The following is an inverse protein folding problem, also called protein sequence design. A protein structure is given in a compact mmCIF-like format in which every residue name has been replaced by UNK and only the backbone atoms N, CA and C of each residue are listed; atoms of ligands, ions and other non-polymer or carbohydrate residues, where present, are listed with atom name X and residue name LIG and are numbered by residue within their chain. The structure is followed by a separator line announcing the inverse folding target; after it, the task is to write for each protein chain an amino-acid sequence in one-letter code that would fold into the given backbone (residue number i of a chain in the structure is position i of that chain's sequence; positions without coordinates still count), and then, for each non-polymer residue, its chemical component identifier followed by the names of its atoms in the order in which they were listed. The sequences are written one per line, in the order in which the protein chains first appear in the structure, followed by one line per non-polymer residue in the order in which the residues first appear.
data_IF_231924355015
#
_entry.id   IF_231924355015
#
_cell.length_a   1.000
_cell.length_b   1.000
_cell.length_c   1.000
_cell.angle_alpha   90.00
_cell.angle_beta   90.00
_cell.angle_gamma   90.00
#
_symmetry.space_group_name_H-M   'P 1'
#
loop_
_entity.id
_entity.type
_entity.pdbx_description
1 polymer ?
2 non-polymer ?
3 non-polymer ?
4 non-polymer ?
5 non-polymer ?
6 non-polymer ?
7 water ?
#
# COMPACT_ATOMS: atom_id res chain seq x y z
N UNK A 9 -21.69 -0.56 1.04
CA UNK A 9 -22.73 -1.56 0.62
C UNK A 9 -22.17 -3.00 0.53
N UNK A 10 -21.90 -3.62 1.68
CA UNK A 10 -21.61 -5.06 1.77
C UNK A 10 -20.63 -5.62 0.70
N UNK A 11 -21.07 -5.65 -0.56
CA UNK A 11 -20.23 -6.02 -1.70
C UNK A 11 -19.18 -4.95 -2.05
N UNK A 12 -18.92 -4.03 -1.13
CA UNK A 12 -17.86 -3.06 -1.30
C UNK A 12 -16.73 -3.44 -0.33
N UNK A 13 -15.53 -3.68 -0.85
CA UNK A 13 -14.41 -4.09 0.03
C UNK A 13 -14.10 -3.01 1.09
N UNK A 14 -13.79 -3.41 2.31
CA UNK A 14 -13.29 -2.47 3.28
C UNK A 14 -11.86 -2.00 2.89
N UNK A 15 -11.00 -2.97 2.58
CA UNK A 15 -9.58 -2.65 2.32
C UNK A 15 -9.25 -3.12 0.92
N UNK A 16 -8.77 -2.18 0.09
CA UNK A 16 -8.24 -2.52 -1.25
C UNK A 16 -6.75 -2.20 -1.28
N UNK A 17 -5.92 -3.13 -1.80
CA UNK A 17 -4.50 -2.89 -1.92
C UNK A 17 -4.07 -3.05 -3.32
N UNK A 18 -3.11 -2.22 -3.72
CA UNK A 18 -2.61 -2.21 -5.06
C UNK A 18 -1.11 -2.37 -5.19
N UNK A 19 -0.69 -3.35 -5.98
CA UNK A 19 0.71 -3.51 -6.38
C UNK A 19 0.96 -2.87 -7.73
N UNK A 20 1.76 -1.80 -7.74
CA UNK A 20 2.10 -1.07 -8.96
C UNK A 20 3.30 -1.72 -9.62
N UNK A 21 3.24 -1.79 -10.94
CA UNK A 21 4.24 -2.49 -11.70
C UNK A 21 4.14 -2.11 -13.17
N UNK A 22 5.15 -2.43 -13.95
CA UNK A 22 5.08 -2.31 -15.41
C UNK A 22 5.57 -0.95 -15.90
N UNK A 23 6.19 -0.17 -15.03
CA UNK A 23 6.63 1.19 -15.41
C UNK A 23 7.75 1.22 -16.42
N UNK A 24 8.76 0.40 -16.28
CA UNK A 24 9.82 0.32 -17.28
C UNK A 24 9.34 -0.30 -18.62
N UNK A 25 8.56 -1.37 -18.57
CA UNK A 25 7.91 -1.91 -19.78
C UNK A 25 7.14 -0.82 -20.52
N UNK A 26 6.40 -0.02 -19.77
CA UNK A 26 5.62 1.07 -20.34
C UNK A 26 6.55 2.09 -20.98
N UNK A 27 7.60 2.47 -20.26
CA UNK A 27 8.55 3.43 -20.84
C UNK A 27 9.14 2.88 -22.13
N UNK A 28 9.61 1.64 -22.08
CA UNK A 28 10.21 0.98 -23.22
C UNK A 28 9.25 1.04 -24.38
N UNK A 29 8.05 0.56 -24.13
CA UNK A 29 6.96 0.62 -25.07
C UNK A 29 6.77 2.01 -25.73
N UNK A 30 6.88 3.09 -24.97
CA UNK A 30 6.59 4.40 -25.53
C UNK A 30 7.80 5.22 -25.96
N UNK A 31 8.99 4.61 -25.89
CA UNK A 31 10.26 5.26 -26.21
C UNK A 31 10.61 6.38 -25.27
N UNK A 32 10.49 6.18 -23.97
CA UNK A 32 10.59 7.27 -23.07
C UNK A 32 11.42 6.82 -21.87
N UNK A 33 11.78 7.71 -20.97
CA UNK A 33 12.68 7.31 -19.88
C UNK A 33 11.89 6.47 -18.87
N UNK A 34 12.56 5.55 -18.21
CA UNK A 34 11.93 4.89 -17.07
C UNK A 34 11.44 5.92 -16.06
N UNK A 35 12.17 7.00 -15.84
CA UNK A 35 11.75 7.98 -14.84
C UNK A 35 10.48 8.60 -15.22
N UNK A 36 10.29 8.81 -16.50
CA UNK A 36 9.02 9.35 -16.94
C UNK A 36 7.89 8.32 -16.68
N UNK A 37 8.20 7.05 -16.88
CA UNK A 37 7.28 5.94 -16.51
C UNK A 37 6.85 6.03 -15.07
N UNK A 38 7.83 6.10 -14.18
CA UNK A 38 7.50 6.28 -12.78
C UNK A 38 6.72 7.52 -12.43
N UNK A 39 7.01 8.66 -13.06
CA UNK A 39 6.34 9.88 -12.73
C UNK A 39 4.90 9.81 -13.23
N UNK A 40 4.70 9.19 -14.38
CA UNK A 40 3.33 9.11 -14.96
C UNK A 40 2.48 8.12 -14.13
N UNK A 41 3.14 7.11 -13.60
CA UNK A 41 2.50 6.24 -12.63
C UNK A 41 2.06 6.97 -11.40
N UNK A 42 2.95 7.76 -10.78
CA UNK A 42 2.63 8.37 -9.53
C UNK A 42 1.54 9.40 -9.71
N UNK A 43 1.51 10.03 -10.88
CA UNK A 43 0.42 10.97 -11.21
C UNK A 43 -0.96 10.34 -11.26
N UNK A 44 -1.06 9.01 -11.44
CA UNK A 44 -2.35 8.33 -11.41
C UNK A 44 -2.89 8.18 -9.99
N UNK A 45 -2.01 8.16 -9.00
CA UNK A 45 -2.44 7.82 -7.63
C UNK A 45 -3.58 8.67 -7.10
N UNK A 46 -3.53 9.98 -7.35
CA UNK A 46 -4.52 10.86 -6.74
C UNK A 46 -5.94 10.51 -7.23
N UNK A 47 -6.07 10.18 -8.50
CA UNK A 47 -7.42 9.91 -9.06
C UNK A 47 -7.92 8.55 -8.56
N UNK A 48 -6.97 7.63 -8.35
CA UNK A 48 -7.34 6.33 -7.79
C UNK A 48 -7.80 6.46 -6.35
N UNK A 49 -7.09 7.27 -5.56
CA UNK A 49 -7.45 7.43 -4.16
C UNK A 49 -8.81 8.16 -4.06
N UNK A 50 -8.98 9.21 -4.86
CA UNK A 50 -10.31 9.89 -4.96
C UNK A 50 -11.41 8.95 -5.27
N UNK A 51 -11.21 8.13 -6.30
CA UNK A 51 -12.21 7.17 -6.72
C UNK A 51 -12.55 6.17 -5.61
N UNK A 52 -11.52 5.62 -4.93
CA UNK A 52 -11.76 4.65 -3.88
C UNK A 52 -12.58 5.30 -2.76
N UNK A 53 -12.26 6.57 -2.46
CA UNK A 53 -13.03 7.33 -1.45
C UNK A 53 -14.53 7.49 -1.80
N UNK A 54 -14.78 7.84 -3.05
CA UNK A 54 -16.14 8.02 -3.57
C UNK A 54 -16.86 6.73 -3.49
N UNK A 55 -16.15 5.63 -3.70
CA UNK A 55 -16.81 4.33 -3.72
C UNK A 55 -17.10 3.80 -2.31
N UNK A 56 -16.66 4.49 -1.28
CA UNK A 56 -16.93 4.02 0.06
C UNK A 56 -15.96 2.96 0.54
N UNK A 57 -14.83 2.82 -0.12
CA UNK A 57 -13.77 1.96 0.41
C UNK A 57 -13.19 2.65 1.69
N UNK A 58 -12.91 1.88 2.71
CA UNK A 58 -12.49 2.38 3.99
C UNK A 58 -10.98 2.49 4.10
N UNK A 59 -10.27 1.61 3.44
CA UNK A 59 -8.82 1.72 3.38
C UNK A 59 -8.29 1.37 2.00
N UNK A 60 -7.49 2.25 1.41
CA UNK A 60 -6.77 1.99 0.17
C UNK A 60 -5.27 1.98 0.48
N UNK A 61 -4.62 0.87 0.22
CA UNK A 61 -3.14 0.78 0.35
C UNK A 61 -2.49 0.74 -1.01
N UNK A 62 -1.51 1.62 -1.25
CA UNK A 62 -0.71 1.57 -2.47
C UNK A 62 0.71 1.19 -2.09
N UNK A 63 1.19 0.10 -2.63
CA UNK A 63 2.58 -0.35 -2.37
C UNK A 63 3.52 0.29 -3.34
N UNK A 64 4.49 1.06 -2.84
CA UNK A 64 5.38 1.86 -3.74
C UNK A 64 6.84 1.39 -3.73
N UNK A 65 7.25 0.69 -2.67
CA UNK A 65 8.68 0.41 -2.62
C UNK A 65 8.87 -0.74 -1.66
N UNK A 66 9.47 -1.81 -2.17
CA UNK A 66 9.88 -2.97 -1.40
C UNK A 66 11.33 -2.89 -0.93
N UNK A 67 11.72 -3.76 0.03
CA UNK A 67 13.16 -3.77 0.39
C UNK A 67 14.02 -4.20 -0.79
N UNK A 68 13.55 -5.21 -1.51
CA UNK A 68 14.21 -5.64 -2.73
C UNK A 68 14.51 -4.55 -3.75
N UNK A 69 13.60 -3.60 -3.90
CA UNK A 69 13.78 -2.48 -4.75
C UNK A 69 15.05 -1.65 -4.46
N UNK A 70 15.56 -1.70 -3.24
CA UNK A 70 16.81 -0.96 -2.90
C UNK A 70 18.05 -1.49 -3.67
N UNK A 71 17.93 -2.65 -4.30
CA UNK A 71 18.97 -3.27 -5.11
C UNK A 71 18.94 -2.82 -6.54
N UNK A 72 18.09 -1.86 -6.85
CA UNK A 72 18.09 -1.24 -8.17
C UNK A 72 19.18 -0.18 -8.17
N UNK A 73 19.37 0.48 -9.30
CA UNK A 73 20.41 1.49 -9.40
C UNK A 73 20.16 2.64 -8.44
N UNK A 74 21.24 3.28 -8.01
CA UNK A 74 21.11 4.36 -7.10
C UNK A 74 20.30 5.47 -7.64
N UNK A 75 20.49 5.75 -8.91
CA UNK A 75 19.78 6.90 -9.42
C UNK A 75 18.26 6.63 -9.58
N UNK A 76 17.90 5.41 -9.96
CA UNK A 76 16.47 5.03 -10.08
C UNK A 76 15.78 5.16 -8.72
N UNK A 77 16.39 4.57 -7.71
CA UNK A 77 15.84 4.63 -6.38
C UNK A 77 15.73 6.12 -5.91
N UNK A 78 16.71 6.97 -6.21
CA UNK A 78 16.70 8.34 -5.70
C UNK A 78 15.64 9.14 -6.40
N UNK A 79 15.45 8.88 -7.68
CA UNK A 79 14.35 9.52 -8.37
C UNK A 79 12.97 9.13 -7.80
N UNK A 80 12.76 7.84 -7.57
CA UNK A 80 11.54 7.40 -6.88
C UNK A 80 11.34 8.14 -5.57
N UNK A 81 12.36 8.22 -4.73
CA UNK A 81 12.22 8.88 -3.45
C UNK A 81 11.77 10.33 -3.64
N UNK A 82 12.32 11.00 -4.64
CA UNK A 82 12.02 12.43 -4.87
C UNK A 82 10.56 12.62 -5.36
N UNK A 83 10.13 11.73 -6.26
CA UNK A 83 8.80 11.73 -6.76
C UNK A 83 7.83 11.50 -5.64
N UNK A 84 8.18 10.63 -4.69
CA UNK A 84 7.28 10.37 -3.58
C UNK A 84 7.20 11.58 -2.66
N UNK A 85 8.30 12.28 -2.47
CA UNK A 85 8.26 13.50 -1.66
C UNK A 85 7.32 14.51 -2.28
N UNK A 86 7.48 14.69 -3.56
CA UNK A 86 6.64 15.59 -4.28
C UNK A 86 5.17 15.16 -4.19
N UNK A 87 4.90 13.84 -4.27
CA UNK A 87 3.49 13.36 -4.23
C UNK A 87 2.82 13.71 -2.89
N UNK A 88 3.57 13.49 -1.83
CA UNK A 88 3.20 13.74 -0.45
C UNK A 88 3.08 15.25 -0.16
N UNK A 89 3.94 16.01 -0.81
CA UNK A 89 3.89 17.46 -0.67
C UNK A 89 2.74 18.18 -1.40
N UNK A 90 2.37 17.74 -2.60
CA UNK A 90 1.27 18.33 -3.33
C UNK A 90 -0.03 17.51 -3.23
N UNK A 91 -0.06 16.40 -3.97
CA UNK A 91 -1.27 15.59 -4.14
C UNK A 91 -1.83 15.16 -2.82
N UNK A 92 -1.00 14.66 -1.93
CA UNK A 92 -1.53 14.19 -0.68
C UNK A 92 -2.02 15.33 0.20
N UNK A 93 -1.31 16.44 0.17
CA UNK A 93 -1.75 17.62 0.92
C UNK A 93 -3.16 18.04 0.41
N UNK A 94 -3.35 18.05 -0.91
CA UNK A 94 -4.70 18.31 -1.48
C UNK A 94 -5.79 17.32 -1.06
N UNK A 95 -5.48 16.03 -1.05
CA UNK A 95 -6.43 15.02 -0.65
C UNK A 95 -6.89 15.10 0.83
N UNK A 96 -5.97 15.33 1.74
CA UNK A 96 -6.29 15.29 3.15
C UNK A 96 -7.01 16.61 3.55
N UNK A 97 -6.75 17.68 2.81
CA UNK A 97 -7.43 19.01 3.03
C UNK A 97 -8.67 19.24 2.17
N UNK A 98 -8.98 18.30 1.28
CA UNK A 98 -10.25 18.33 0.54
C UNK A 98 -11.40 17.87 1.40
N UNK A 99 -12.58 17.94 0.82
CA UNK A 99 -13.77 17.40 1.48
C UNK A 99 -13.73 15.88 1.56
N UNK A 100 -12.80 15.21 0.89
CA UNK A 100 -12.70 13.74 1.08
C UNK A 100 -12.11 13.39 2.42
N UNK A 101 -11.33 14.33 2.96
CA UNK A 101 -10.97 14.26 4.35
C UNK A 101 -10.15 12.99 4.61
N UNK A 102 -9.21 12.72 3.72
CA UNK A 102 -8.46 11.47 3.77
C UNK A 102 -7.49 11.43 4.91
N UNK A 103 -7.41 10.28 5.56
CA UNK A 103 -6.42 10.06 6.56
C UNK A 103 -5.23 9.37 5.92
N UNK A 104 -4.01 9.92 6.11
CA UNK A 104 -2.80 9.44 5.48
C UNK A 104 -1.86 8.78 6.48
N UNK A 105 -1.41 7.55 6.19
CA UNK A 105 -0.35 6.92 6.94
C UNK A 105 0.64 6.31 5.98
N UNK A 106 1.88 6.13 6.43
CA UNK A 106 2.84 5.35 5.70
C UNK A 106 3.23 4.20 6.60
N UNK A 107 3.41 3.04 5.94
CA UNK A 107 3.94 1.85 6.63
C UNK A 107 5.22 1.38 5.93
N UNK A 108 6.10 0.80 6.72
CA UNK A 108 7.35 0.22 6.24
C UNK A 108 8.52 0.64 7.13
N UNK A 109 9.73 0.26 6.71
CA UNK A 109 11.00 0.60 7.43
C UNK A 109 11.43 2.00 7.04
N UNK A 110 10.79 2.96 7.69
CA UNK A 110 10.90 4.35 7.25
C UNK A 110 12.30 4.91 7.54
N UNK A 111 13.00 4.26 8.45
CA UNK A 111 14.40 4.60 8.71
C UNK A 111 15.30 4.39 7.55
N UNK A 112 14.97 3.48 6.66
CA UNK A 112 15.76 3.35 5.43
C UNK A 112 15.52 4.46 4.46
N UNK A 113 14.56 5.35 4.67
CA UNK A 113 14.32 6.34 3.64
C UNK A 113 15.16 7.62 3.89
N UNK A 114 15.38 8.43 2.85
CA UNK A 114 15.97 9.76 3.03
C UNK A 114 15.19 10.62 4.03
N UNK A 115 15.95 11.37 4.83
CA UNK A 115 15.34 12.17 5.87
C UNK A 115 14.25 13.05 5.30
N UNK A 116 14.45 13.60 4.12
CA UNK A 116 13.45 14.45 3.55
C UNK A 116 12.10 13.75 3.29
N UNK A 117 12.17 12.45 3.00
CA UNK A 117 10.98 11.66 2.65
C UNK A 117 10.30 11.30 3.93
N UNK A 118 11.11 10.99 4.93
CA UNK A 118 10.59 10.81 6.26
C UNK A 118 9.86 12.03 6.84
N UNK A 119 10.35 13.21 6.46
CA UNK A 119 9.76 14.45 6.92
C UNK A 119 8.48 14.71 6.18
N UNK A 120 8.50 14.41 4.88
CA UNK A 120 7.28 14.58 4.08
C UNK A 120 6.10 13.66 4.53
N UNK A 121 6.46 12.44 4.89
CA UNK A 121 5.54 11.48 5.50
C UNK A 121 5.03 12.07 6.83
N UNK A 122 5.92 12.45 7.74
CA UNK A 122 5.50 13.10 9.01
C UNK A 122 4.55 14.23 8.81
N UNK A 123 4.81 15.04 7.81
CA UNK A 123 3.98 16.21 7.59
C UNK A 123 2.58 15.75 7.20
N UNK A 124 2.50 14.90 6.17
CA UNK A 124 1.20 14.44 5.69
C UNK A 124 0.41 13.65 6.73
N UNK A 125 1.09 12.94 7.61
CA UNK A 125 0.43 12.18 8.61
C UNK A 125 -0.15 13.17 9.65
N UNK A 126 0.70 14.12 10.08
CA UNK A 126 0.26 15.15 11.03
C UNK A 126 -0.89 16.01 10.56
N UNK A 127 -0.83 16.44 9.30
CA UNK A 127 -1.90 17.19 8.65
C UNK A 127 -3.24 16.44 8.60
N UNK A 128 -3.20 15.12 8.64
CA UNK A 128 -4.42 14.33 8.43
C UNK A 128 -4.81 13.57 9.69
N UNK A 129 -4.07 13.81 10.75
CA UNK A 129 -4.23 13.05 11.94
C UNK A 129 -5.68 13.04 12.44
N UNK A 130 -6.36 14.16 12.34
CA UNK A 130 -7.74 14.22 12.88
C UNK A 130 -8.85 13.90 11.84
N UNK A 131 -8.46 13.59 10.59
CA UNK A 131 -9.44 13.40 9.52
C UNK A 131 -10.25 12.15 9.76
N UNK A 132 -11.46 12.11 9.22
CA UNK A 132 -12.35 10.98 9.43
C UNK A 132 -12.70 10.24 8.14
N UNK A 133 -12.15 10.64 7.01
CA UNK A 133 -12.49 10.02 5.73
C UNK A 133 -11.71 8.73 5.50
N UNK A 134 -11.58 8.34 4.24
CA UNK A 134 -11.00 7.06 3.93
C UNK A 134 -9.57 7.13 4.36
N UNK A 135 -9.08 6.04 4.92
CA UNK A 135 -7.67 5.87 5.19
C UNK A 135 -6.92 5.51 3.86
N UNK A 136 -5.77 6.16 3.65
CA UNK A 136 -4.85 5.89 2.56
C UNK A 136 -3.50 5.53 3.15
N UNK A 137 -3.05 4.28 2.97
CA UNK A 137 -1.70 3.86 3.40
C UNK A 137 -0.77 3.80 2.18
N UNK A 138 0.36 4.49 2.30
CA UNK A 138 1.46 4.36 1.36
C UNK A 138 2.45 3.41 2.04
N UNK A 139 2.64 2.25 1.46
CA UNK A 139 3.60 1.24 1.92
C UNK A 139 4.91 1.41 1.17
N UNK A 140 5.93 1.81 1.91
CA UNK A 140 7.20 2.20 1.37
C UNK A 140 8.34 1.65 2.25
N UNK A 141 9.31 0.97 1.59
CA UNK A 141 10.27 0.15 2.25
C UNK A 141 9.55 -0.87 3.10
N UNK A 142 8.47 -1.43 2.58
CA UNK A 142 7.58 -2.41 3.24
C UNK A 142 7.76 -3.75 2.53
N UNK A 143 8.10 -4.78 3.30
CA UNK A 143 8.10 -6.13 2.77
C UNK A 143 7.35 -7.05 3.72
N UNK A 144 6.61 -8.04 3.20
CA UNK A 144 5.79 -8.90 4.04
C UNK A 144 6.57 -9.81 5.00
N UNK A 145 7.67 -10.41 4.52
CA UNK A 145 8.56 -11.20 5.37
C UNK A 145 9.11 -10.30 6.48
N UNK A 146 9.55 -9.12 6.12
CA UNK A 146 10.16 -8.20 7.09
C UNK A 146 9.16 -7.80 8.19
N UNK A 147 7.92 -7.54 7.78
CA UNK A 147 6.81 -7.34 8.72
C UNK A 147 6.64 -8.47 9.73
N UNK A 148 6.52 -9.72 9.27
CA UNK A 148 6.40 -10.80 10.09
C UNK A 148 7.60 -10.94 11.06
N UNK A 149 8.80 -10.78 10.58
CA UNK A 149 9.99 -10.96 11.45
C UNK A 149 10.00 -9.89 12.54
N UNK A 150 9.67 -8.67 12.17
CA UNK A 150 9.69 -7.54 13.09
C UNK A 150 8.57 -7.67 14.15
N UNK A 151 7.40 -8.13 13.72
CA UNK A 151 6.38 -8.58 14.68
C UNK A 151 6.86 -9.66 15.65
N UNK A 152 7.51 -10.68 15.11
CA UNK A 152 8.11 -11.75 15.89
C UNK A 152 9.15 -11.21 16.93
N UNK A 153 9.94 -10.22 16.52
CA UNK A 153 10.96 -9.65 17.37
C UNK A 153 10.26 -8.91 18.50
N UNK A 154 9.28 -8.06 18.15
CA UNK A 154 8.52 -7.29 19.19
C UNK A 154 7.82 -8.18 20.19
N UNK A 155 7.26 -9.29 19.75
CA UNK A 155 6.61 -10.24 20.62
C UNK A 155 7.68 -10.92 21.46
N UNK A 156 8.83 -11.21 20.88
CA UNK A 156 9.84 -11.91 21.67
C UNK A 156 10.38 -10.93 22.78
N UNK A 157 10.54 -9.66 22.47
CA UNK A 157 10.98 -8.71 23.46
C UNK A 157 10.02 -8.66 24.62
N UNK A 158 8.71 -8.69 24.35
CA UNK A 158 7.69 -8.74 25.40
C UNK A 158 7.74 -9.98 26.24
N UNK A 159 8.10 -11.12 25.65
CA UNK A 159 8.22 -12.42 26.31
C UNK A 159 9.46 -12.33 27.21
N UNK A 160 10.54 -11.77 26.67
CA UNK A 160 11.77 -11.53 27.42
C UNK A 160 11.51 -10.67 28.68
N UNK A 161 10.73 -9.61 28.56
CA UNK A 161 10.37 -8.76 29.68
C UNK A 161 9.15 -9.22 30.52
N UNK A 162 8.64 -10.41 30.32
CA UNK A 162 7.61 -10.95 31.16
C UNK A 162 6.21 -10.51 30.82
N UNK A 163 6.03 -9.60 29.87
CA UNK A 163 4.68 -9.08 29.54
C UNK A 163 3.76 -10.14 28.90
N UNK A 164 4.37 -11.20 28.32
CA UNK A 164 3.67 -12.16 27.49
C UNK A 164 4.28 -13.54 27.70
N UNK A 165 3.46 -14.57 27.79
CA UNK A 165 3.96 -15.94 27.81
C UNK A 165 3.91 -16.52 26.37
N UNK A 166 4.75 -17.51 26.07
CA UNK A 166 4.64 -18.07 24.73
C UNK A 166 3.27 -18.62 24.33
N UNK A 167 2.58 -19.32 25.22
CA UNK A 167 1.21 -19.77 24.89
C UNK A 167 0.15 -18.67 24.80
N UNK A 168 0.45 -17.45 25.20
CA UNK A 168 -0.44 -16.34 24.94
C UNK A 168 -0.39 -15.87 23.50
N UNK A 169 0.58 -16.33 22.71
CA UNK A 169 0.70 -15.84 21.35
C UNK A 169 -0.37 -16.51 20.44
N UNK A 170 -1.31 -15.71 19.96
CA UNK A 170 -2.37 -16.23 19.09
C UNK A 170 -2.43 -15.36 17.88
N UNK A 171 -3.32 -15.65 16.90
CA UNK A 171 -3.40 -14.75 15.73
C UNK A 171 -3.53 -13.32 16.09
N UNK A 172 -4.48 -13.06 16.98
CA UNK A 172 -4.79 -11.70 17.26
C UNK A 172 -3.61 -10.97 17.86
N UNK A 173 -2.86 -11.66 18.72
CA UNK A 173 -1.67 -11.00 19.29
C UNK A 173 -0.63 -10.72 18.20
N UNK A 174 -0.51 -11.68 17.31
CA UNK A 174 0.50 -11.54 16.26
C UNK A 174 0.14 -10.39 15.35
N UNK A 175 -1.15 -10.28 15.06
CA UNK A 175 -1.71 -9.21 14.26
C UNK A 175 -1.46 -7.82 14.84
N UNK A 176 -1.53 -7.68 16.17
CA UNK A 176 -1.38 -6.33 16.77
C UNK A 176 0.07 -5.83 16.76
N UNK A 177 1.01 -6.70 16.35
CA UNK A 177 2.43 -6.28 16.25
C UNK A 177 2.95 -6.09 14.84
N UNK A 178 2.10 -6.29 13.84
CA UNK A 178 2.49 -5.98 12.46
C UNK A 178 2.35 -4.54 12.22
N UNK A 179 2.93 -4.12 11.10
CA UNK A 179 2.85 -2.75 10.63
C UNK A 179 1.45 -2.32 10.25
N UNK A 180 0.53 -3.28 10.02
CA UNK A 180 -0.84 -2.94 9.69
C UNK A 180 -1.66 -2.72 10.97
N UNK A 181 -1.00 -2.74 12.15
CA UNK A 181 -1.73 -2.49 13.44
C UNK A 181 -2.40 -1.08 13.50
N UNK A 182 -2.02 -0.22 12.60
CA UNK A 182 -2.67 1.05 12.47
C UNK A 182 -4.05 1.02 11.82
N UNK A 183 -4.57 -0.14 11.38
CA UNK A 183 -5.89 -0.16 10.81
C UNK A 183 -6.64 -1.22 11.49
N UNK A 184 -7.97 -1.07 11.60
CA UNK A 184 -8.78 -2.22 11.98
C UNK A 184 -9.15 -3.12 10.77
N UNK A 185 -8.73 -2.75 9.59
CA UNK A 185 -8.87 -3.61 8.37
C UNK A 185 -7.51 -4.05 7.79
N UNK A 186 -6.69 -4.78 8.57
CA UNK A 186 -5.30 -5.07 8.07
C UNK A 186 -5.26 -5.99 6.86
N UNK A 187 -6.23 -6.86 6.78
CA UNK A 187 -6.29 -7.80 5.68
C UNK A 187 -7.06 -7.22 4.48
N UNK A 188 -6.40 -7.04 3.33
CA UNK A 188 -7.17 -6.61 2.18
C UNK A 188 -8.25 -7.58 1.83
N UNK A 189 -9.41 -7.04 1.40
CA UNK A 189 -10.45 -7.83 0.78
C UNK A 189 -10.08 -8.13 -0.67
N UNK A 190 -9.40 -7.18 -1.29
CA UNK A 190 -9.10 -7.24 -2.72
C UNK A 190 -7.66 -6.74 -2.94
N UNK A 191 -6.86 -7.48 -3.69
CA UNK A 191 -5.48 -7.11 -3.97
C UNK A 191 -5.45 -7.03 -5.48
N UNK A 192 -5.03 -5.88 -5.95
CA UNK A 192 -4.87 -5.63 -7.35
C UNK A 192 -3.38 -5.59 -7.73
N UNK A 193 -3.02 -6.29 -8.79
CA UNK A 193 -1.68 -6.15 -9.33
C UNK A 193 -1.69 -5.89 -10.80
N UNK A 194 -1.08 -4.75 -11.16
CA UNK A 194 -0.96 -4.28 -12.50
C UNK A 194 0.21 -4.95 -13.17
N UNK A 195 0.15 -4.98 -14.50
CA UNK A 195 1.27 -5.36 -15.38
C UNK A 195 1.44 -6.89 -15.66
N UNK A 196 0.54 -7.71 -15.20
CA UNK A 196 0.39 -9.03 -15.79
C UNK A 196 1.09 -10.14 -14.97
N UNK A 197 2.01 -9.79 -14.04
CA UNK A 197 2.72 -10.82 -13.26
C UNK A 197 1.76 -11.33 -12.19
N UNK A 198 1.88 -12.62 -11.87
CA UNK A 198 1.02 -13.26 -10.90
C UNK A 198 1.87 -13.80 -9.74
N UNK A 199 2.14 -12.89 -8.81
CA UNK A 199 3.02 -13.15 -7.67
C UNK A 199 2.89 -11.91 -6.77
N UNK A 200 3.31 -12.11 -5.53
CA UNK A 200 3.23 -11.11 -4.47
C UNK A 200 4.48 -10.28 -4.37
N UNK A 201 5.62 -10.80 -4.83
CA UNK A 201 6.86 -10.04 -4.75
C UNK A 201 7.22 -9.45 -3.37
N UNK A 202 6.84 -10.19 -2.34
CA UNK A 202 7.15 -9.89 -0.95
C UNK A 202 6.37 -8.66 -0.45
N UNK A 203 5.16 -8.51 -1.01
CA UNK A 203 4.16 -7.65 -0.35
C UNK A 203 3.62 -8.34 0.92
N UNK A 204 2.45 -7.88 1.40
CA UNK A 204 1.78 -8.60 2.45
C UNK A 204 1.80 -10.10 2.28
N UNK A 205 1.97 -10.80 3.38
CA UNK A 205 1.89 -12.24 3.40
C UNK A 205 0.89 -12.61 4.48
N UNK A 206 1.17 -12.30 5.77
CA UNK A 206 0.24 -12.57 6.85
C UNK A 206 -1.18 -12.05 6.50
N UNK A 207 -1.19 -10.90 5.88
CA UNK A 207 -2.42 -10.19 5.58
C UNK A 207 -3.34 -10.82 4.56
N UNK A 208 -2.90 -11.84 3.84
CA UNK A 208 -3.58 -12.31 2.60
C UNK A 208 -4.29 -13.64 2.58
N UNK A 209 -4.66 -14.28 3.76
CA UNK A 209 -5.18 -15.66 3.72
C UNK A 209 -6.47 -15.77 2.91
N UNK A 210 -7.28 -14.72 2.88
CA UNK A 210 -8.60 -14.78 2.16
C UNK A 210 -8.84 -13.69 1.18
N UNK A 211 -7.87 -12.79 1.03
CA UNK A 211 -7.91 -11.79 0.00
C UNK A 211 -8.17 -12.33 -1.45
N UNK A 212 -9.10 -11.69 -2.14
CA UNK A 212 -9.33 -11.94 -3.57
C UNK A 212 -8.23 -11.27 -4.35
N UNK A 213 -7.60 -12.01 -5.25
CA UNK A 213 -6.60 -11.45 -6.14
C UNK A 213 -7.19 -11.10 -7.51
N UNK A 214 -6.81 -9.94 -8.01
CA UNK A 214 -7.13 -9.50 -9.32
C UNK A 214 -5.89 -9.04 -10.06
N UNK A 215 -5.61 -9.70 -11.17
CA UNK A 215 -4.42 -9.42 -11.96
C UNK A 215 -4.86 -8.84 -13.31
N UNK A 216 -4.32 -7.68 -13.68
CA UNK A 216 -4.64 -7.06 -14.94
C UNK A 216 -3.34 -6.96 -15.72
N UNK A 217 -3.35 -7.25 -17.03
CA UNK A 217 -2.16 -6.96 -17.87
C UNK A 217 -1.83 -5.48 -18.06
N UNK A 218 -2.71 -4.56 -17.68
CA UNK A 218 -2.45 -3.13 -17.81
C UNK A 218 -1.24 -2.68 -17.08
N UNK A 219 -0.38 -1.91 -17.75
CA UNK A 219 0.84 -1.41 -17.16
C UNK A 219 0.47 -0.21 -16.30
N UNK A 220 1.08 -0.08 -15.14
CA UNK A 220 0.49 0.84 -14.19
C UNK A 220 0.40 2.32 -14.70
N UNK A 221 1.38 2.78 -15.52
CA UNK A 221 1.15 4.14 -16.02
C UNK A 221 -0.17 4.31 -16.81
N UNK A 222 -0.72 3.21 -17.35
CA UNK A 222 -2.03 3.24 -18.06
C UNK A 222 -3.24 2.99 -17.14
N UNK A 223 -2.99 2.80 -15.84
CA UNK A 223 -3.98 2.33 -14.91
C UNK A 223 -4.71 3.52 -14.33
N UNK A 224 -6.00 3.57 -14.51
CA UNK A 224 -6.78 4.68 -14.00
C UNK A 224 -7.98 4.29 -13.22
N UNK A 225 -8.88 5.24 -13.10
CA UNK A 225 -10.09 5.01 -12.34
C UNK A 225 -10.94 3.84 -12.89
N UNK A 226 -11.04 3.71 -14.23
CA UNK A 226 -11.85 2.62 -14.82
C UNK A 226 -11.26 1.22 -14.40
N UNK A 227 -9.93 1.13 -14.24
CA UNK A 227 -9.27 -0.13 -13.89
C UNK A 227 -9.53 -0.54 -12.46
N UNK A 228 -9.68 0.43 -11.59
CA UNK A 228 -10.19 0.22 -10.22
C UNK A 228 -11.61 -0.30 -10.26
N UNK A 229 -12.44 0.32 -11.07
CA UNK A 229 -13.79 -0.13 -11.24
C UNK A 229 -13.90 -1.53 -11.79
N UNK A 230 -13.02 -1.87 -12.70
CA UNK A 230 -13.03 -3.19 -13.26
C UNK A 230 -12.69 -4.25 -12.17
N UNK A 231 -11.69 -3.92 -11.33
CA UNK A 231 -11.28 -4.83 -10.22
C UNK A 231 -12.41 -4.95 -9.24
N UNK A 232 -13.09 -3.83 -8.95
CA UNK A 232 -14.23 -3.90 -8.04
C UNK A 232 -15.42 -4.76 -8.57
N UNK A 233 -15.69 -4.68 -9.86
CA UNK A 233 -16.72 -5.47 -10.51
C UNK A 233 -16.34 -6.93 -10.48
N UNK A 234 -15.06 -7.28 -10.73
CA UNK A 234 -14.63 -8.66 -10.59
C UNK A 234 -14.88 -9.13 -9.15
N UNK A 235 -14.49 -8.27 -8.18
CA UNK A 235 -14.71 -8.52 -6.77
C UNK A 235 -16.16 -8.86 -6.46
N UNK A 236 -17.08 -8.02 -6.90
CA UNK A 236 -18.49 -8.28 -6.62
C UNK A 236 -19.01 -9.60 -7.22
N UNK A 237 -18.49 -10.01 -8.38
CA UNK A 237 -18.78 -11.33 -8.89
C UNK A 237 -18.07 -12.52 -8.16
N UNK A 238 -17.12 -12.30 -7.26
CA UNK A 238 -16.51 -13.44 -6.56
C UNK A 238 -17.44 -14.04 -5.45
N UNK A 239 -17.43 -15.37 -5.36
CA UNK A 239 -18.03 -16.10 -4.22
C UNK A 239 -16.90 -16.38 -3.23
N UNK A 240 -17.02 -15.86 -2.01
CA UNK A 240 -16.01 -16.05 -0.92
C UNK A 240 -16.57 -17.06 0.09
N UNK A 241 -15.94 -18.22 0.21
CA UNK A 241 -16.43 -19.27 1.12
C UNK A 241 -15.63 -19.36 2.43
N UNK A 242 -14.46 -18.70 2.50
CA UNK A 242 -13.56 -18.77 3.69
C UNK A 242 -13.28 -20.21 4.28
N UNK A 243 -13.20 -21.28 3.43
CA UNK A 243 -12.89 -22.73 3.84
C UNK A 243 -14.08 -23.66 4.23
N UNK A 244 -15.19 -22.98 4.50
CA UNK A 244 -16.33 -23.60 5.10
C UNK A 244 -17.56 -23.21 4.26
X LIG B 1 8.42 -4.69 -11.97
X LIG C 1 8.89 -2.98 -14.66
X LIG C 1 9.19 -1.68 -13.78
X LIG C 1 8.70 -1.31 -12.31
X LIG C 1 8.98 -2.70 -11.48
X LIG C 1 7.99 -4.02 -13.95
X LIG C 1 8.29 -2.54 -15.98
X LIG C 1 7.25 -1.03 -12.47
X LIG C 1 10.30 -3.66 -14.80
X LIG C 1 9.63 -0.09 -11.84
X LIG D 1 8.91 0.07 -7.26
X LIG D 1 8.16 1.15 -8.09
X LIG D 1 7.58 2.44 -7.58
X LIG D 1 7.85 0.81 -9.43
X LIG D 1 8.40 -0.44 -9.84
X LIG E 1 -8.86 2.50 9.96
X LIG E 1 -8.15 2.07 8.68
X LIG E 1 -8.86 1.56 11.15
X LIG E 1 -8.29 3.80 10.50
X LIG E 1 -10.27 2.76 9.53
X LIG F 1 9.15 -8.34 -9.20
X LIG F 1 9.19 -6.99 -8.25
X LIG F 1 8.77 -5.51 -8.59
X LIG F 1 8.04 -8.20 -10.33
X LIG F 1 8.97 -9.66 -8.40
X LIG F 1 10.52 -8.37 -9.87
X LIG F 1 9.06 -5.20 -10.01
X LIG F 1 9.37 -4.54 -7.48
X LIG F 1 6.63 -5.54 -8.47
X LIG F 1 6.41 -5.33 -6.72
X LIG F 1 5.85 -3.94 -6.65
X LIG F 1 6.38 -2.92 -5.67
X LIG F 1 5.76 -1.60 -5.66
X LIG F 1 7.61 -3.16 -4.90
#
# INVERSE_FOLDING_TARGET
LAGAETEIDEVTPNHVAIIIDGHRKWAKSRGVTVQEGHQTGVNNWKHIISRASQLGIKLLTIWALSPQNFNRSKMEVDFLMRIYEDFLRSDVKELVTSQQDIQFSAIGDKSRLPEYLQDAISYAEGLSQANKGMHFILAVAYGGREDIVEAARKIAAKVEHGILRPDDIDEATFEQHLMTNITKFPSPDLLIRAAGEQRLSNFFLWQLPFTEFYFTPKLFPDFGEADLLDALASYRCRYRGFGERKGIHEASAWSHPQFEK
MG MG
PIS P1 O1 P2 S1 O2 O3 O4 O5 O6
61G CAC CAE CAB CAD CAA
SO4 S O1 O2 O3 O4
ISY P1 O2 P3 O4 O5 O6 O7 O8 S9 C10 C11 C12 C13 C14
#
